data_IF_450291395325
#
_entry.id   IF_450291395325
#
_cell.length_a   1.000
_cell.length_b   1.000
_cell.length_c   1.000
_cell.angle_alpha   90.00
_cell.angle_beta   90.00
_cell.angle_gamma   90.00
#
_symmetry.space_group_name_H-M   'P 1'
#
loop_
_entity.id
_entity.type
_entity.pdbx_description
1 polymer ?
#
# COMPACT_ATOMS: atom_id res chain seq x y z
N UNK A 1 2.41 14.96 -36.03
CA UNK A 1 2.12 14.24 -34.81
C UNK A 1 1.19 14.74 -33.56
N UNK A 2 0.14 13.82 -33.37
CA UNK A 2 -0.77 14.01 -32.73
C UNK A 2 -0.13 13.52 -31.32
N UNK A 3 -0.51 14.33 -30.47
CA UNK A 3 -0.44 14.17 -29.14
C UNK A 3 -1.78 13.45 -28.71
N UNK A 4 -1.93 12.16 -28.46
CA UNK A 4 -3.15 11.76 -27.60
C UNK A 4 -3.22 13.00 -26.58
N UNK A 5 -4.73 13.95 -26.57
CA UNK A 5 -5.14 14.55 -25.54
C UNK A 5 -5.04 13.74 -23.91
N UNK A 6 -4.94 14.83 -23.30
CA UNK A 6 -4.95 14.65 -21.59
C UNK A 6 -6.47 13.73 -21.53
N UNK A 7 -6.27 13.08 -21.07
CA UNK A 7 -7.62 12.30 -20.57
C UNK A 7 -7.52 12.82 -19.40
N UNK A 8 -8.64 13.52 -18.98
CA UNK A 8 -9.45 14.31 -17.62
C UNK A 8 -9.87 13.09 -16.76
N UNK A 9 -9.04 12.56 -15.79
CA UNK A 9 -9.54 11.69 -15.19
C UNK A 9 -10.68 12.47 -14.08
N UNK A 10 -11.58 13.01 -14.21
CA UNK A 10 -12.75 13.81 -13.30
C UNK A 10 -12.62 12.49 -12.22
N UNK A 11 -11.70 13.27 -10.88
CA UNK A 11 -11.66 12.68 -9.93
C UNK A 11 -12.93 12.34 -9.56
N UNK A 12 -13.68 11.05 -9.20
CA UNK A 12 -14.79 11.01 -8.45
C UNK A 12 -14.81 11.28 -7.21
N UNK A 13 -15.63 12.04 -7.09
CA UNK A 13 -16.20 13.09 -5.25
C UNK A 13 -15.57 11.90 -4.36
N UNK A 14 -16.15 10.76 -4.68
CA UNK A 14 -15.67 10.22 -3.42
C UNK A 14 -14.39 10.04 -3.00
N UNK A 15 -13.66 9.71 -3.99
CA UNK A 15 -12.12 9.53 -3.41
C UNK A 15 -11.53 10.84 -3.42
N UNK A 16 -11.86 11.63 -3.55
CA UNK A 16 -11.43 13.07 -3.15
C UNK A 16 -12.23 13.25 -1.09
N UNK A 17 -13.20 12.84 -1.19
CA UNK A 17 -13.44 13.11 0.24
C UNK A 17 -13.02 11.76 1.02
N UNK A 18 -12.68 10.33 0.69
CA UNK A 18 -11.87 10.02 1.44
C UNK A 18 -10.33 10.32 1.30
N UNK A 19 -9.87 10.95 0.77
CA UNK A 19 -8.44 11.45 0.76
C UNK A 19 -8.31 12.73 1.49
N UNK A 20 -9.48 13.33 1.76
CA UNK A 20 -9.66 14.43 2.53
C UNK A 20 -9.96 14.13 3.97
N UNK A 21 -10.24 12.96 3.76
CA UNK A 21 -10.95 12.22 5.36
C UNK A 21 -9.70 11.92 5.84
N UNK A 22 -8.76 10.85 5.18
CA UNK A 22 -7.56 10.14 5.63
C UNK A 22 -6.66 10.97 5.78
N UNK A 23 -6.19 11.85 4.80
CA UNK A 23 -5.59 13.42 5.52
C UNK A 23 -5.10 13.76 6.75
N UNK A 24 -6.44 14.10 6.96
CA UNK A 24 -7.09 14.56 8.29
C UNK A 24 -6.99 13.58 9.62
N UNK A 25 -7.01 12.01 9.12
CA UNK A 25 -6.91 11.31 10.29
C UNK A 25 -5.32 10.99 10.60
N UNK A 26 -4.55 11.05 9.34
CA UNK A 26 -3.20 10.81 9.45
C UNK A 26 -2.23 12.52 9.98
N UNK A 27 -3.25 13.39 10.16
CA UNK A 27 -2.19 14.66 10.78
C UNK A 27 -2.59 14.15 12.35
N UNK A 28 -3.52 13.21 12.77
CA UNK A 28 -4.05 13.13 14.31
C UNK A 28 -2.39 12.78 14.79
N UNK A 29 -2.66 13.10 16.04
CA UNK A 29 -1.14 12.42 17.38
C UNK A 29 -1.37 10.80 17.27
N UNK A 30 -1.97 10.15 16.68
CA UNK A 30 -2.28 8.88 16.76
C UNK A 30 -1.37 7.99 15.54
N UNK A 31 -0.83 8.81 14.73
CA UNK A 31 -0.11 8.48 13.94
C UNK A 31 1.30 9.42 14.14
N UNK A 32 1.91 10.10 15.12
CA UNK A 32 3.04 10.87 15.43
C UNK A 32 4.38 9.99 15.58
N UNK A 33 4.10 8.60 15.94
CA UNK A 33 5.52 7.72 15.94
C UNK A 33 5.16 6.56 14.65
N UNK A 34 4.65 6.30 13.60
CA UNK A 34 4.11 5.81 12.39
C UNK A 34 5.10 6.02 10.92
N UNK A 35 6.70 5.73 11.15
CA UNK A 35 7.79 6.92 10.24
C UNK A 35 7.87 6.19 9.32
N UNK A 36 6.53 5.14 8.76
CA UNK A 36 6.85 4.29 7.57
C UNK A 36 5.50 4.11 6.91
N UNK A 37 4.04 3.94 8.36
CA UNK A 37 2.96 3.74 7.60
C UNK A 37 1.83 5.04 7.81
N UNK A 38 2.17 6.15 7.41
CA UNK A 38 2.12 7.22 7.22
C UNK A 38 1.22 7.97 6.02
N UNK A 39 1.04 9.16 6.19
CA UNK A 39 0.27 9.34 4.96
C UNK A 39 0.86 9.51 3.20
N UNK A 40 2.32 9.48 3.22
CA UNK A 40 3.22 9.74 2.13
C UNK A 40 3.47 8.38 1.83
N UNK A 41 3.14 6.90 2.57
CA UNK A 41 2.87 5.95 2.12
C UNK A 41 1.87 5.49 0.84
N UNK A 42 0.90 6.01 1.66
CA UNK A 42 -0.58 6.03 1.78
C UNK A 42 -0.86 6.64 -0.07
N UNK A 43 -0.48 7.80 0.00
CA UNK A 43 0.30 8.70 -1.25
C UNK A 43 0.56 7.79 -2.08
N UNK A 44 1.84 7.35 -1.85
CA UNK A 44 2.66 6.35 -2.68
C UNK A 44 1.62 5.11 -3.03
N UNK A 45 1.32 4.24 -2.27
CA UNK A 45 0.10 2.82 -2.61
C UNK A 45 -1.12 3.82 -3.74
N UNK A 46 -1.30 4.68 -3.24
CA UNK A 46 -2.50 5.56 -4.45
C UNK A 46 -1.58 5.60 -5.66
N UNK A 47 -0.89 6.31 -5.91
CA UNK A 47 -0.03 6.46 -7.54
C UNK A 47 0.09 5.46 -8.36
N UNK A 48 1.11 4.24 -6.91
CA UNK A 48 0.92 3.23 -7.48
C UNK A 48 -0.25 2.32 -8.26
N UNK A 49 -1.25 2.24 -7.67
CA UNK A 49 -2.45 1.96 -8.47
C UNK A 49 -3.06 2.51 -9.18
N UNK A 50 -2.74 3.76 -9.60
CA UNK A 50 -3.12 4.16 -10.79
C UNK A 50 -2.40 4.18 -11.94
N UNK A 51 -0.78 3.87 -11.36
CA UNK A 51 -0.16 3.60 -12.76
C UNK A 51 -0.40 1.98 -12.90
N UNK A 52 -0.82 0.86 -12.13
CA UNK A 52 -1.49 -0.35 -12.77
C UNK A 52 -2.73 -0.31 -13.03
N UNK A 53 -3.44 0.81 -12.70
CA UNK A 53 -5.27 0.73 -13.24
C UNK A 53 -5.47 1.28 -14.48
N UNK A 54 -4.32 1.99 -14.91
CA UNK A 54 -3.87 2.85 -16.63
C UNK A 54 -3.94 1.63 -17.28
N UNK A 55 -2.76 0.49 -16.72
CA UNK A 55 -3.24 -0.14 -17.81
C UNK A 55 -3.75 -1.86 -17.94
N UNK A 56 -4.57 -1.57 -17.04
CA UNK A 56 -5.05 -2.99 -16.69
C UNK A 56 -6.88 -2.92 -17.26
N UNK A 57 -6.95 -1.82 -18.05
CA UNK A 57 -8.20 -1.45 -18.41
C UNK A 57 -9.41 -1.67 -17.28
N UNK A 58 -9.50 -1.06 -15.77
CA UNK A 58 -10.36 -1.35 -15.09
C UNK A 58 -11.51 -0.61 -15.14
N UNK A 59 -13.02 -0.92 -15.07
CA UNK A 59 -14.30 0.10 -15.06
C UNK A 59 -14.01 1.20 -14.53
N UNK A 60 -14.98 2.51 -14.36
CA UNK A 60 -14.99 3.01 -13.23
C UNK A 60 -15.41 3.09 -12.04
N UNK A 61 -16.43 1.80 -11.68
CA UNK A 61 -16.56 1.30 -10.50
C UNK A 61 -15.34 0.32 -9.74
N UNK A 62 -14.62 0.04 -10.52
CA UNK A 62 -13.06 -1.13 -9.95
C UNK A 62 -12.33 0.00 -9.71
N UNK A 63 -12.40 1.11 -10.23
CA UNK A 63 -11.09 2.01 -10.21
C UNK A 63 -11.25 2.69 -8.84
N UNK A 64 -12.78 3.15 -8.59
CA UNK A 64 -13.38 3.71 -7.57
C UNK A 64 -12.77 2.41 -6.15
N UNK A 65 -13.49 1.52 -6.15
CA UNK A 65 -12.98 0.74 -5.04
C UNK A 65 -11.55 0.41 -4.98
N UNK A 66 -11.01 0.45 -5.74
CA UNK A 66 -9.39 0.01 -5.58
C UNK A 66 -8.71 0.91 -5.43
N UNK A 67 -9.03 2.39 -5.21
CA UNK A 67 -8.32 4.19 -5.03
C UNK A 67 -8.86 3.70 -3.18
N UNK A 68 -10.19 3.99 -3.26
CA UNK A 68 -10.54 4.14 -2.13
C UNK A 68 -9.43 2.66 -0.59
N UNK A 69 -9.79 1.76 -0.92
CA UNK A 69 -8.87 0.62 -0.74
C UNK A 69 -7.58 1.54 -0.65
N UNK A 70 -6.99 1.76 -1.21
CA UNK A 70 -5.79 1.91 -1.05
C UNK A 70 -5.90 3.22 -0.02
N UNK A 71 -6.34 4.21 0.04
CA UNK A 71 -6.76 5.27 0.85
C UNK A 71 -7.24 4.80 2.34
N UNK A 72 -7.60 3.66 2.46
CA UNK A 72 -7.92 3.16 3.85
C UNK A 72 -7.18 2.34 4.51
N UNK A 73 -6.46 1.57 3.40
CA UNK A 73 -5.18 0.46 3.84
C UNK A 73 -4.75 0.28 5.18
N UNK A 74 -3.96 1.35 5.71
CA UNK A 74 -3.24 1.77 6.88
C UNK A 74 -3.46 2.43 7.55
N UNK A 75 -5.17 3.40 7.94
CA UNK A 75 -6.04 3.38 8.74
C UNK A 75 -5.47 2.73 10.33
N UNK A 76 -5.43 1.60 10.07
CA UNK A 76 -5.99 1.21 11.22
C UNK A 76 -4.81 0.98 12.22
N UNK A 77 -3.85 1.06 11.64
CA UNK A 77 -2.64 2.17 12.85
C UNK A 77 -2.78 2.64 13.59
N UNK A 78 -3.79 3.45 13.71
CA UNK A 78 -3.98 4.63 15.13
C UNK A 78 -4.77 4.02 16.17
N UNK A 79 -4.82 2.79 15.95
CA UNK A 79 -5.41 1.51 16.88
C UNK A 79 -4.63 0.67 17.02
N UNK A 80 -4.15 -0.38 16.56
CA UNK A 80 -2.72 -1.67 16.72
C UNK A 80 -2.26 -1.54 15.65
N UNK A 81 -1.22 -1.98 15.63
CA UNK A 81 -0.06 -2.64 14.49
C UNK A 81 -0.30 -3.54 13.64
N UNK A 82 -0.25 -4.77 14.73
CA UNK A 82 -0.94 -6.33 14.49
C UNK A 82 -2.21 -6.05 14.13
N UNK A 83 -2.61 -6.56 12.65
CA UNK A 83 -4.04 -6.88 12.56
C UNK A 83 -4.70 -5.36 12.53
N UNK A 84 -3.66 -4.66 11.66
CA UNK A 84 -4.72 -2.92 11.68
C UNK A 84 -5.46 -3.14 10.20
N UNK A 85 -5.72 -4.34 9.37
CA UNK A 85 -6.68 -4.41 8.44
C UNK A 85 -8.03 -3.67 8.99
N UNK A 86 -8.30 -4.81 10.22
CA UNK A 86 -9.41 -4.82 10.80
C UNK A 86 -10.42 -3.88 11.11
N UNK A 87 -8.65 -2.95 11.51
CA UNK A 87 -9.44 -1.78 11.75
C UNK A 87 -9.79 -0.80 10.78
N UNK A 88 -8.55 -0.79 9.62
CA UNK A 88 -8.89 0.01 8.68
C UNK A 88 -10.29 -0.27 7.85
N UNK A 89 -10.21 -1.44 7.57
CA UNK A 89 -12.08 -1.45 7.40
C UNK A 89 -12.94 -1.44 7.75
N UNK A 90 -12.76 -1.16 9.70
CA UNK A 90 -14.12 -0.81 9.87
C UNK A 90 -14.25 0.94 9.69
N UNK A 91 -13.24 1.68 9.72
CA UNK A 91 -13.24 2.90 9.72
C UNK A 91 -13.58 3.25 8.17
N UNK A 92 -13.43 2.74 6.64
CA UNK A 92 -13.72 2.31 5.59
C UNK A 92 -14.87 2.15 5.24
N UNK A 93 -15.33 1.20 6.42
CA UNK A 93 -16.98 0.77 6.51
C UNK A 93 -17.91 2.05 6.62
N UNK A 94 -17.53 2.78 7.83
CA UNK A 94 -17.91 3.73 8.40
C UNK A 94 -18.25 4.62 7.59
N UNK A 95 -17.12 5.12 6.77
CA UNK A 95 -16.76 6.51 5.63
C UNK A 95 -17.95 6.01 4.69
N UNK A 96 -18.02 4.81 4.00
CA UNK A 96 -18.72 4.49 2.98
C UNK A 96 -20.06 4.01 3.04
N UNK A 97 -20.56 3.75 3.95
CA UNK A 97 -22.06 4.10 4.29
C UNK A 97 -22.08 5.17 4.81
N UNK A 98 -21.82 5.93 5.44
CA UNK A 98 -21.84 7.19 5.71
C UNK A 98 -22.14 8.73 4.24
N UNK A 99 -21.58 7.76 3.70
CA UNK A 99 -21.59 8.99 1.84
C UNK A 99 -22.33 8.17 1.21
N UNK A 100 -23.06 6.65 1.92
CA UNK A 100 -24.53 6.47 0.64
C UNK A 100 -24.03 5.47 0.10
N UNK A 101 -22.86 4.73 -0.08
CA UNK A 101 -22.70 3.79 -0.99
C UNK A 101 -23.22 2.33 -0.58
N UNK A 102 -23.83 1.89 -1.23
CA UNK A 102 -24.02 0.16 -1.06
C UNK A 102 -23.66 -0.62 -0.73
N UNK A 103 -23.60 -1.42 0.80
CA UNK A 103 -22.98 -2.82 0.86
C UNK A 103 -22.63 -3.44 0.18
N UNK A 104 -22.78 -3.84 -0.60
CA UNK A 104 -22.29 -5.14 -1.72
C UNK A 104 -21.02 -4.34 -2.47
N UNK A 105 -21.07 -2.99 -2.71
CA UNK A 105 -20.07 -2.27 -3.21
C UNK A 105 -19.13 -1.84 -2.11
N UNK A 106 -18.99 -1.73 -1.12
CA UNK A 106 -18.08 -1.66 0.23
C UNK A 106 -17.35 -2.43 0.89
N UNK A 107 -18.23 -3.47 0.54
CA UNK A 107 -17.87 -4.98 0.85
C UNK A 107 -16.53 -5.19 -0.03
N UNK A 108 -16.96 -4.88 -1.77
CA UNK A 108 -15.79 -5.21 -2.33
C UNK A 108 -13.96 -4.17 -2.12
N UNK A 109 -14.53 -2.76 -1.35
CA UNK A 109 -13.43 -2.07 -1.14
C UNK A 109 -12.48 -2.76 0.31
N UNK A 110 -13.75 -2.95 1.45
CA UNK A 110 -13.12 -4.26 2.36
C UNK A 110 -12.43 -5.15 1.99
N UNK A 111 -12.74 -6.39 0.69
CA UNK A 111 -12.26 -7.46 0.60
C UNK A 111 -10.27 -6.86 -0.04
N UNK A 112 -10.59 -5.67 -0.67
CA UNK A 112 -8.89 -5.40 -1.23
C UNK A 112 -8.28 -5.25 0.23
N UNK A 113 -8.67 -4.42 1.23
CA UNK A 113 -8.15 -3.84 2.13
C UNK A 113 -7.88 -5.37 3.21
N UNK A 114 -8.90 -6.48 3.16
CA UNK A 114 -8.17 -7.50 3.97
C UNK A 114 -7.04 -8.02 3.08
N UNK A 115 -6.81 -7.81 1.69
CA UNK A 115 -5.93 -8.62 1.20
C UNK A 115 -4.42 -8.25 1.37
N UNK A 116 -4.42 -7.09 1.91
CA UNK A 116 -3.01 -6.33 2.23
C UNK A 116 -2.59 -6.94 3.32
N UNK A 117 -3.00 -8.26 4.07
CA UNK A 117 -2.62 -8.35 4.91
C UNK A 117 -1.65 -9.69 4.88
N UNK A 118 -0.46 -9.26 5.16
CA UNK A 118 0.90 -10.34 4.93
C UNK A 118 1.00 -11.86 5.49
N UNK A 119 1.23 -12.68 4.92
CA UNK A 119 1.62 -12.77 3.90
C UNK A 119 0.31 -12.88 2.59
N UNK A 120 0.58 -11.66 1.81
CA UNK A 120 -0.87 -11.49 0.67
C UNK A 120 -1.78 -12.63 -0.06
N UNK A 121 -2.72 -12.97 -0.21
CA UNK A 121 -3.25 -14.16 -1.01
C UNK A 121 -4.50 -13.62 -1.34
N UNK A 122 -4.12 -12.40 -2.36
CA UNK A 122 -5.43 -11.77 -3.57
C UNK A 122 -6.19 -13.01 -4.14
N UNK A 123 -7.35 -12.88 -4.15
CA UNK A 123 -8.14 -13.49 -4.77
C UNK A 123 -9.00 -13.21 -6.56
N UNK A 124 -8.51 -11.86 -6.99
CA UNK A 124 -9.02 -11.78 -7.76
C UNK A 124 -8.11 -10.33 -8.37
N UNK A 125 -8.16 -9.60 -9.53
CA UNK A 125 -7.33 -8.80 -9.93
C UNK A 125 -7.43 -7.33 -9.22
N UNK A 126 -8.26 -6.93 -8.67
CA UNK A 126 -8.77 -5.69 -7.50
C UNK A 126 -7.57 -5.96 -6.70
N UNK A 127 -7.66 -7.22 -5.78
CA UNK A 127 -7.00 -7.44 -4.49
C UNK A 127 -5.58 -7.65 -5.04
N UNK A 128 -5.18 -8.22 -6.23
CA UNK A 128 -3.40 -8.34 -7.06
C UNK A 128 -2.99 -6.94 -7.02
N UNK A 129 -3.69 -5.78 -7.48
CA UNK A 129 -3.67 -4.46 -7.37
C UNK A 129 -3.09 -3.91 -6.46
N UNK A 130 -3.71 -3.70 -5.24
CA UNK A 130 -3.61 -3.19 -4.04
C UNK A 130 -2.39 -3.56 -3.41
N UNK A 131 -2.30 -4.73 -3.82
CA UNK A 131 -1.32 -5.98 -2.64
C UNK A 131 0.23 -5.66 -3.43
N UNK A 132 0.11 -5.06 -5.03
CA UNK A 132 1.19 -4.95 -5.27
C UNK A 132 1.82 -3.53 -5.43
N UNK A 133 0.45 -2.55 -5.09
CA UNK A 133 0.87 -1.32 -4.61
C UNK A 133 1.18 -0.62 -3.53
N UNK A 134 0.83 -1.56 -2.43
CA UNK A 134 1.54 -1.65 -1.19
C UNK A 134 2.51 -1.67 -0.63
N UNK A 135 3.01 -2.51 -1.33
CA UNK A 135 4.47 -3.08 -1.49
C UNK A 135 5.29 -2.76 -2.88
N UNK A 136 5.02 -1.43 -3.23
CA UNK A 136 5.56 -0.76 -4.72
C UNK A 136 6.94 -0.36 -3.80
N UNK A 137 6.85 -0.24 -2.85
CA UNK A 137 8.06 0.50 -2.29
C UNK A 137 9.65 -0.58 -2.67
N UNK A 138 9.20 -1.99 -2.66
CA UNK A 138 10.14 -2.82 -2.39
C UNK A 138 11.25 -2.68 -3.86
N UNK A 139 10.61 -1.66 -5.09
CA UNK A 139 11.00 -1.80 -6.15
C UNK A 139 11.67 0.09 -6.04
N UNK A 140 11.15 0.14 -5.31
CA UNK A 140 11.94 1.84 -5.18
C UNK A 140 13.35 1.91 -4.93
N UNK A 141 13.73 3.21 -5.55
CA UNK A 141 14.91 3.74 -5.13
C UNK A 141 15.57 4.24 -3.53
N UNK A 142 14.05 4.29 -2.95
CA UNK A 142 14.52 4.77 -1.71
C UNK A 142 13.88 3.93 -0.95
N UNK A 143 14.61 2.43 -0.83
CA UNK A 143 14.04 1.13 -0.11
C UNK A 143 14.73 1.43 1.00
N UNK A 144 16.18 2.05 0.93
CA UNK A 144 17.08 1.71 2.23
C UNK A 144 16.17 2.64 3.16
N UNK A 145 15.64 4.17 2.70
CA UNK A 145 15.33 5.14 3.85
C UNK A 145 13.53 4.22 4.77
N UNK A 146 12.92 3.08 3.41
CA UNK A 146 11.49 2.72 3.75
C UNK A 146 11.99 1.91 5.05
N UNK A 147 12.97 0.71 4.57
CA UNK A 147 13.78 0.26 5.75
C UNK A 147 13.76 0.60 7.03
N UNK A 148 14.86 1.77 7.06
CA UNK A 148 15.35 2.43 8.40
C UNK A 148 13.54 3.07 8.90
N UNK A 149 12.71 3.65 8.12
CA UNK A 149 11.87 3.78 8.96
C UNK A 149 10.69 2.87 9.51
N UNK A 150 10.71 1.73 8.68
CA UNK A 150 10.36 0.06 9.41
C UNK A 150 11.02 -0.42 10.46
N UNK A 151 12.23 -0.33 10.23
CA UNK A 151 13.00 -0.68 11.47
C UNK A 151 12.47 0.42 12.78
N UNK A 152 12.60 1.92 12.84
CA UNK A 152 11.84 2.39 14.24
C UNK A 152 10.59 2.25 14.49
N UNK A 153 9.93 2.13 13.47
CA UNK A 153 8.43 1.80 13.70
C UNK A 153 8.60 0.04 14.62
N UNK A 154 9.51 -0.80 13.89
CA UNK A 154 9.19 -2.13 14.96
C UNK A 154 9.98 -2.17 16.57
N UNK A 155 10.86 -1.15 16.23
CA UNK A 155 11.14 -1.01 17.79
C UNK A 155 10.07 -0.32 18.62
N UNK A 156 9.22 0.61 18.06
CA UNK A 156 8.16 1.38 19.23
C UNK A 156 6.98 0.58 19.09
N UNK A 157 6.59 0.00 18.19
CA UNK A 157 4.93 -0.84 18.18
C UNK A 157 5.34 -2.42 18.99
N UNK A 158 6.18 -2.79 18.02
CA UNK A 158 6.30 -4.39 18.48
C UNK A 158 7.49 -4.56 19.13
N UNK A 159 7.88 -4.04 20.34
CA UNK A 159 9.34 -3.37 20.63
C UNK A 159 10.31 -4.66 20.33
N UNK A 160 10.73 -4.69 19.13
CA UNK A 160 11.51 -5.40 18.52
C UNK A 160 12.88 -4.79 18.08
N UNK A 161 14.03 -5.15 18.73
CA UNK A 161 15.02 -4.62 17.91
C UNK A 161 15.92 -5.27 17.54
N UNK A 162 16.93 -5.38 16.46
CA UNK A 162 17.67 -6.07 15.47
C UNK A 162 19.30 -5.94 15.69
N UNK A 163 19.57 -6.55 15.22
CA UNK A 163 21.27 -6.13 14.78
C UNK A 163 21.39 -6.03 13.27
N UNK A 164 22.29 -5.19 12.79
CA UNK A 164 22.42 -4.69 11.42
C UNK A 164 22.43 -5.99 10.20
N UNK A 165 22.46 -7.53 11.19
CA UNK A 165 23.18 -8.10 10.43
C UNK A 165 21.81 -8.85 10.32
N UNK A 166 21.08 -8.86 11.46
CA UNK A 166 19.49 -9.85 11.65
C UNK A 166 18.40 -8.84 10.58
N UNK A 167 18.60 -7.55 10.52
CA UNK A 167 17.72 -6.62 9.65
C UNK A 167 17.83 -6.84 7.96
N UNK A 168 19.23 -6.88 7.84
CA UNK A 168 19.42 -7.15 6.37
C UNK A 168 18.99 -8.49 5.91
N UNK A 169 19.55 -9.41 6.88
CA UNK A 169 18.77 -10.59 6.51
C UNK A 169 17.21 -11.04 6.73
N UNK A 170 16.67 -10.84 7.55
CA UNK A 170 15.19 -10.34 7.24
C UNK A 170 14.56 -9.58 6.18
N UNK A 171 15.24 -8.46 5.79
CA UNK A 171 14.66 -7.53 4.34
C UNK A 171 15.52 -8.30 3.64
N UNK A 172 16.24 -8.92 2.98
CA UNK A 172 16.31 -9.49 2.26
C UNK A 172 15.73 -11.07 2.01
N UNK A 173 15.63 -12.01 3.08
CA UNK A 173 14.22 -12.71 2.97
C UNK A 173 12.80 -12.40 2.52
N UNK A 174 12.57 -11.35 3.23
CA UNK A 174 11.62 -10.66 2.84
C UNK A 174 11.37 -10.82 1.40
N UNK A 175 12.23 -9.29 0.71
CA UNK A 175 12.70 -9.41 -1.01
C UNK A 175 12.48 -10.95 -2.12
N UNK A 176 12.98 -11.50 -1.40
CA UNK A 176 13.08 -13.04 -1.74
C UNK A 176 11.86 -14.00 -1.74
N UNK A 177 11.40 -13.72 -0.92
CA UNK A 177 9.62 -14.21 -0.65
C UNK A 177 8.77 -13.71 -1.43
N UNK A 178 8.74 -12.40 -1.36
CA UNK A 178 7.90 -12.06 -2.41
C UNK A 178 7.95 -11.82 -4.06
N UNK A 179 6.72 -11.67 -4.49
CA UNK A 179 6.20 -11.80 -5.77
C UNK A 179 5.01 -10.62 -6.17
N UNK A 180 5.04 -9.98 -7.15
CA UNK A 180 3.84 -9.18 -7.79
C UNK A 180 3.76 -10.32 -7.96
N UNK A 181 1.93 -9.61 -8.31
CA UNK A 181 0.88 -10.76 -8.98
C UNK A 181 0.70 -10.07 -10.04
N UNK A 182 0.49 -8.89 -10.71
CA UNK A 182 -0.07 -8.70 -11.35
C UNK A 182 0.93 -8.64 -12.84
N UNK A 183 0.99 -8.78 -13.98
CA UNK A 183 1.60 -8.67 -15.40
C UNK A 183 2.58 -7.48 -15.00
N UNK A 184 2.02 -6.45 -15.24
CA UNK A 184 2.75 -5.05 -15.13
C UNK A 184 3.89 -5.09 -14.11
N UNK A 185 3.37 -5.42 -12.90
CA UNK A 185 4.36 -5.34 -11.78
C UNK A 185 5.48 -6.07 -11.60
N UNK A 186 5.01 -7.47 -12.72
CA UNK A 186 6.56 -8.22 -12.98
C UNK A 186 7.16 -8.07 -13.62
N UNK A 187 6.63 -7.13 -14.21
CA UNK A 187 7.24 -7.00 -15.84
C UNK A 187 8.88 -5.60 -15.59
N UNK A 188 7.59 -4.63 -14.59
CA UNK A 188 8.03 -3.22 -14.57
C UNK A 188 8.84 -3.34 -13.39
N UNK A 189 8.30 -3.51 -12.51
CA UNK A 189 8.59 -3.53 -10.25
C UNK A 189 9.67 -4.29 -10.06
N UNK A 190 9.34 -5.17 -10.80
CA UNK A 190 10.49 -6.41 -10.59
C UNK A 190 11.99 -6.56 -10.33
N UNK A 191 12.43 -5.34 -12.07
CA UNK A 191 13.60 -5.00 -12.00
C UNK A 191 13.95 -4.24 -10.79
N UNK A 192 13.64 -3.54 -10.46
CA UNK A 192 13.76 -2.59 -9.54
C UNK A 192 14.31 -3.63 -8.24
N UNK A 193 12.99 -4.24 -7.39
CA UNK A 193 13.61 -5.17 -6.63
C UNK A 193 14.62 -5.77 -6.40
N UNK A 194 15.18 -6.22 -8.19
CA UNK A 194 16.31 -7.21 -8.26
C UNK A 194 17.17 -6.37 -7.94
N UNK A 195 17.57 -5.15 -8.16
CA UNK A 195 18.64 -4.45 -7.88
C UNK A 195 18.43 -4.33 -5.97
N UNK A 196 17.39 -3.73 -5.48
CA UNK A 196 17.26 -3.87 -4.03
C UNK A 196 17.85 -5.21 -3.46
N UNK A 197 17.50 -6.47 -3.73
CA UNK A 197 17.71 -7.98 -3.06
C UNK A 197 19.38 -7.92 -3.40
N UNK A 198 19.83 -7.09 -4.35
CA UNK A 198 21.57 -7.43 -5.02
C UNK A 198 22.19 -6.52 -3.75
N UNK A 199 21.91 -5.02 -3.54
CA UNK A 199 22.38 -3.97 -2.53
C UNK A 199 21.97 -4.77 -1.25
N UNK A 200 21.47 -5.40 -1.03
CA UNK A 200 21.18 -6.19 0.32
C UNK A 200 22.20 -7.23 0.56
N UNK A 201 22.56 -8.23 -0.48
CA UNK A 201 23.15 -8.94 0.02
C UNK A 201 25.06 -8.79 -0.01
N UNK A 202 25.31 -7.75 -0.48
CA UNK A 202 26.51 -6.65 -0.50
C UNK A 202 26.64 -5.96 1.13
N UNK A 203 25.46 -6.12 1.67
CA UNK A 203 25.27 -5.47 3.38
C UNK A 203 25.62 -6.87 3.75
N UNK A 204 25.61 -8.20 3.40
CA UNK A 204 25.78 -9.50 4.40
C UNK A 204 27.00 -9.69 4.19
N UNK A 205 27.55 -9.64 3.01
CA UNK A 205 29.17 -10.00 2.64
C UNK A 205 29.91 -9.34 3.39
N UNK A 206 30.22 -8.54 4.21
CA UNK A 206 30.74 -7.54 4.88
C UNK A 206 30.74 -7.96 6.64
#
# INVERSE_FOLDING_TARGET
MHYPSSENYTFSAIIEEAASFVTKLFASPLFANLFFHNYEHTQTVVLAARELIREMSLSDSETEIVLLACWFHDTGYCTQYTGHEEVSKGIAQAFLLNQGWGEEKAKRVLACIAATRYPQTPKNLLEEIICDSDLYHLSSTDYETAQSELRQESLIYLLKSYSDQDWNQQNLDFLIKHRYFTDYARKYWEPGKVKNIQAQLSKLDH
#
